data_IF_410979422189
#
_entry.id   IF_410979422189
#
_cell.length_a   1.000
_cell.length_b   1.000
_cell.length_c   1.000
_cell.angle_alpha   90.00
_cell.angle_beta   90.00
_cell.angle_gamma   90.00
#
_symmetry.space_group_name_H-M   'P 1'
#
loop_
_entity.id
_entity.type
_entity.pdbx_description
1 polymer ?
#
# COMPACT_ATOMS: atom_id res chain seq x y z
N UNK A 1 -3.46 9.69 -54.18
CA UNK A 1 -5.14 9.64 -53.96
C UNK A 1 -5.32 8.27 -53.89
N UNK A 2 -5.98 8.16 -52.90
CA UNK A 2 -6.49 6.40 -52.27
C UNK A 2 -7.79 6.19 -52.98
N UNK A 3 -8.04 5.12 -53.37
CA UNK A 3 -9.45 4.53 -52.86
C UNK A 3 -9.30 2.74 -53.55
N UNK A 4 -9.26 1.93 -52.56
CA UNK A 4 -9.25 0.39 -52.31
C UNK A 4 -10.52 0.25 -51.03
N UNK A 5 -11.60 0.13 -51.57
CA UNK A 5 -12.69 -0.51 -50.92
C UNK A 5 -11.83 -1.93 -49.94
N UNK A 6 -12.13 -2.43 -49.02
CA UNK A 6 -12.41 -3.76 -48.31
C UNK A 6 -13.63 -3.63 -47.30
N UNK A 7 -14.40 -4.71 -47.99
CA UNK A 7 -16.01 -4.67 -46.93
C UNK A 7 -15.33 -6.31 -46.17
N UNK A 8 -15.13 -6.45 -44.84
CA UNK A 8 -15.31 -7.80 -44.28
C UNK A 8 -15.84 -8.00 -42.39
N UNK A 9 -16.78 -8.35 -42.79
CA UNK A 9 -17.52 -9.58 -42.11
C UNK A 9 -17.45 -9.67 -40.51
N UNK A 10 -18.64 -9.66 -40.09
CA UNK A 10 -19.46 -10.10 -38.65
C UNK A 10 -19.44 -11.11 -38.35
N UNK A 11 -18.40 -11.51 -37.68
CA UNK A 11 -18.39 -12.57 -36.39
C UNK A 11 -18.99 -12.59 -35.35
N UNK A 12 -20.16 -12.91 -34.62
CA UNK A 12 -20.47 -13.34 -33.74
C UNK A 12 -19.96 -13.92 -32.98
N UNK A 13 -18.57 -14.45 -31.76
CA UNK A 13 -17.82 -15.46 -31.47
C UNK A 13 -19.14 -15.28 -29.77
N UNK A 14 -20.11 -16.46 -29.59
CA UNK A 14 -20.17 -16.90 -27.97
C UNK A 14 -18.59 -17.17 -27.90
N UNK A 15 -18.12 -16.90 -26.82
CA UNK A 15 -16.79 -17.79 -25.93
C UNK A 15 -17.27 -16.91 -24.62
N UNK A 16 -18.02 -18.03 -23.36
CA UNK A 16 -17.78 -17.96 -22.17
C UNK A 16 -16.51 -18.36 -21.68
N UNK A 17 -15.99 -17.23 -21.06
CA UNK A 17 -14.86 -16.81 -20.13
C UNK A 17 -14.71 -17.99 -19.39
N UNK A 18 -13.88 -18.75 -19.71
CA UNK A 18 -13.29 -19.71 -18.65
C UNK A 18 -11.77 -19.27 -18.03
N UNK A 19 -11.83 -18.34 -17.12
CA UNK A 19 -10.40 -17.93 -16.46
C UNK A 19 -9.54 -19.09 -15.94
N UNK A 20 -8.49 -19.07 -16.87
CA UNK A 20 -7.23 -19.59 -16.45
C UNK A 20 -6.65 -19.11 -15.34
N UNK A 21 -6.54 -19.57 -14.24
CA UNK A 21 -5.81 -19.21 -13.08
C UNK A 21 -4.05 -19.71 -13.76
N UNK A 22 -3.27 -19.36 -14.08
CA UNK A 22 -1.59 -19.33 -13.89
C UNK A 22 -1.25 -19.11 -13.06
N UNK A 23 -0.94 -20.02 -12.06
CA UNK A 23 -0.37 -19.99 -10.62
C UNK A 23 1.36 -20.05 -11.19
N UNK A 24 2.03 -18.83 -10.76
CA UNK A 24 3.03 -18.12 -10.66
C UNK A 24 3.91 -18.62 -9.27
N UNK A 25 4.57 -19.57 -9.40
CA UNK A 25 5.18 -20.18 -8.27
C UNK A 25 6.73 -19.37 -8.18
N UNK A 26 7.10 -18.67 -7.92
CA UNK A 26 8.51 -18.22 -7.84
C UNK A 26 9.60 -19.12 -6.75
N UNK A 27 10.03 -20.60 -7.58
CA UNK A 27 10.75 -21.46 -6.99
C UNK A 27 12.10 -20.44 -7.43
N UNK A 28 13.28 -20.19 -6.35
CA UNK A 28 14.43 -19.44 -6.69
C UNK A 28 15.27 -21.18 -5.77
N UNK A 29 15.44 -21.89 -7.04
CA UNK A 29 16.07 -23.42 -6.33
C UNK A 29 17.53 -22.35 -6.59
N UNK A 30 18.18 -21.51 -5.17
CA UNK A 30 19.60 -21.69 -4.78
C UNK A 30 19.99 -23.20 -4.08
N UNK A 31 20.22 -23.69 -4.84
CA UNK A 31 21.61 -25.04 -3.96
C UNK A 31 22.71 -24.10 -4.06
N UNK A 32 23.44 -24.37 -2.66
CA UNK A 32 24.87 -23.57 -1.98
C UNK A 32 25.62 -24.64 -3.04
N UNK A 33 26.47 -24.68 -3.60
CA UNK A 33 27.50 -25.41 -4.36
C UNK A 33 28.73 -25.10 -2.99
N UNK A 34 28.72 -26.10 -2.08
CA UNK A 34 29.77 -26.61 -1.16
C UNK A 34 30.92 -27.26 -2.52
N UNK A 35 31.70 -26.52 -2.32
CA UNK A 35 33.22 -27.23 -2.88
C UNK A 35 33.67 -27.64 -2.04
N UNK A 36 34.09 -28.81 -1.45
CA UNK A 36 34.33 -29.18 -0.63
C UNK A 36 36.32 -29.68 -0.82
N UNK A 37 37.11 -29.32 -0.63
CA UNK A 37 38.58 -30.09 -0.93
C UNK A 37 38.80 -31.01 0.43
N UNK A 38 38.64 -32.14 0.29
CA UNK A 38 39.62 -33.00 1.65
C UNK A 38 40.21 -32.60 1.71
N UNK A 39 40.54 -33.07 2.96
CA UNK A 39 41.80 -32.71 4.21
C UNK A 39 41.87 -34.27 5.19
N UNK A 40 43.20 -35.20 4.83
CA UNK A 40 43.16 -36.56 5.46
C UNK A 40 43.09 -36.98 6.85
N UNK A 41 41.99 -36.19 8.01
CA UNK A 41 41.84 -36.21 9.15
C UNK A 41 41.30 -35.53 9.56
N UNK A 42 40.28 -36.72 9.99
CA UNK A 42 38.67 -36.41 10.13
C UNK A 42 38.57 -36.23 11.86
N UNK A 43 38.09 -34.76 11.69
CA UNK A 43 37.67 -34.42 12.60
C UNK A 43 37.23 -32.79 12.74
N UNK A 44 36.49 -32.41 12.36
CA UNK A 44 35.92 -30.60 12.17
C UNK A 44 34.91 -30.57 13.45
N UNK A 45 35.63 -29.82 14.26
CA UNK A 45 34.54 -28.81 15.13
C UNK A 45 34.23 -27.89 14.66
N UNK A 46 33.09 -27.18 14.23
CA UNK A 46 32.95 -25.67 14.09
C UNK A 46 32.60 -25.17 15.77
N UNK A 47 32.66 -24.39 16.15
CA UNK A 47 32.62 -23.17 16.82
C UNK A 47 31.20 -22.51 16.57
N UNK A 48 30.45 -22.24 17.16
CA UNK A 48 29.18 -21.38 16.76
C UNK A 48 29.09 -19.69 16.68
N UNK A 49 29.26 -19.49 15.53
CA UNK A 49 28.42 -18.03 15.39
C UNK A 49 26.71 -18.11 15.83
N UNK A 50 26.69 -17.56 16.82
CA UNK A 50 25.17 -17.04 17.46
C UNK A 50 24.71 -16.48 16.21
N UNK A 51 23.40 -17.19 15.64
CA UNK A 51 22.16 -16.95 15.22
C UNK A 51 21.28 -18.09 15.44
N UNK A 52 20.21 -17.90 16.40
CA UNK A 52 19.25 -18.89 17.02
C UNK A 52 18.46 -18.80 15.83
N UNK A 53 18.37 -19.64 14.86
CA UNK A 53 17.22 -20.24 14.12
C UNK A 53 17.07 -21.98 13.64
N UNK A 54 16.99 -23.13 14.13
CA UNK A 54 17.25 -24.41 13.60
C UNK A 54 18.66 -25.14 13.04
N UNK A 55 19.49 -25.35 13.67
CA UNK A 55 20.72 -26.54 13.78
C UNK A 55 20.21 -27.87 13.50
N UNK A 56 19.79 -28.31 12.49
CA UNK A 56 18.93 -30.16 12.59
C UNK A 56 19.48 -30.94 11.00
N UNK A 57 19.24 -32.37 10.90
CA UNK A 57 19.63 -32.68 9.93
C UNK A 57 17.86 -32.78 9.76
N UNK A 58 17.44 -32.19 8.38
CA UNK A 58 16.76 -32.58 7.59
C UNK A 58 15.84 -33.75 6.51
N UNK A 59 15.54 -34.23 6.86
CA UNK A 59 14.78 -35.12 5.23
C UNK A 59 13.22 -35.07 5.26
N UNK A 60 13.50 -34.98 3.60
CA UNK A 60 12.25 -34.43 2.93
C UNK A 60 11.60 -34.88 2.92
N UNK A 61 10.29 -34.99 3.42
CA UNK A 61 8.88 -35.35 2.89
C UNK A 61 8.02 -34.97 1.26
N UNK A 62 7.32 -36.23 1.14
CA UNK A 62 6.94 -36.01 -0.38
C UNK A 62 5.74 -34.93 -0.20
N UNK A 63 4.68 -34.06 1.04
CA UNK A 63 3.96 -32.77 1.09
C UNK A 63 4.75 -31.96 1.51
N UNK A 64 5.91 -31.78 1.45
CA UNK A 64 6.95 -30.56 1.40
C UNK A 64 7.21 -29.74 2.69
N UNK A 65 6.76 -30.93 3.77
CA UNK A 65 7.38 -30.49 5.02
C UNK A 65 9.08 -31.71 5.39
N UNK A 66 9.55 -30.34 6.44
CA UNK A 66 10.80 -31.03 7.32
C UNK A 66 10.79 -31.99 8.16
N UNK A 67 11.02 -32.89 8.62
CA UNK A 67 11.45 -33.33 10.10
C UNK A 67 13.02 -33.46 10.55
N UNK A 68 12.92 -32.82 11.67
CA UNK A 68 14.02 -32.67 12.25
C UNK A 68 14.27 -34.55 13.27
N UNK A 69 15.10 -35.61 12.67
CA UNK A 69 15.13 -36.57 13.50
C UNK A 69 16.08 -36.67 14.68
N UNK A 70 15.60 -36.14 16.27
CA UNK A 70 16.84 -36.41 16.80
C UNK A 70 17.56 -37.77 17.05
N UNK A 71 18.60 -37.71 17.23
CA UNK A 71 19.25 -39.31 17.58
C UNK A 71 19.10 -39.40 18.37
N UNK A 72 18.33 -41.05 17.85
CA UNK A 72 17.84 -42.18 18.57
C UNK A 72 16.72 -42.17 19.22
N UNK A 73 15.52 -41.99 19.21
CA UNK A 73 14.21 -42.80 19.51
C UNK A 73 12.69 -42.53 18.89
N UNK A 74 11.59 -43.26 19.23
CA UNK A 74 10.39 -43.26 18.75
C UNK A 74 9.38 -41.91 18.81
N UNK A 75 10.29 -41.11 19.46
CA UNK A 75 9.40 -39.60 19.94
C UNK A 75 9.52 -38.47 19.26
N UNK A 76 8.94 -38.58 17.85
CA UNK A 76 9.35 -37.32 16.85
C UNK A 76 8.38 -36.36 17.47
N UNK A 77 8.81 -35.68 17.96
CA UNK A 77 8.70 -33.77 18.32
C UNK A 77 8.21 -33.72 16.74
N UNK A 78 6.66 -32.82 16.61
CA UNK A 78 6.16 -32.45 15.74
C UNK A 78 6.57 -30.81 15.85
N UNK A 79 7.54 -30.82 14.75
CA UNK A 79 8.12 -29.16 14.67
C UNK A 79 6.81 -28.87 13.40
N UNK A 80 6.16 -27.98 14.93
CA UNK A 80 5.49 -26.60 14.04
C UNK A 80 6.12 -26.10 12.76
N UNK A 81 5.65 -26.36 11.82
CA UNK A 81 5.62 -25.82 10.63
C UNK A 81 5.93 -24.12 10.45
N UNK A 82 6.98 -23.46 10.83
CA UNK A 82 6.77 -21.93 10.37
C UNK A 82 6.62 -21.42 9.02
N UNK A 83 5.00 -21.74 8.75
CA UNK A 83 4.42 -21.52 7.93
C UNK A 83 4.77 -19.55 7.37
N UNK A 84 5.73 -19.82 6.29
CA UNK A 84 6.40 -18.68 5.45
C UNK A 84 5.25 -17.50 5.31
N UNK A 85 4.89 -16.68 6.37
CA UNK A 85 3.96 -15.59 6.21
C UNK A 85 4.32 -14.54 4.67
N UNK A 86 3.82 -15.17 3.92
CA UNK A 86 3.62 -14.67 2.50
C UNK A 86 2.86 -12.98 2.68
N UNK A 87 3.77 -12.18 2.03
CA UNK A 87 3.60 -10.65 2.50
C UNK A 87 2.53 -10.60 1.15
N UNK A 88 1.33 -10.29 1.68
CA UNK A 88 0.34 -10.20 0.37
C UNK A 88 -0.29 -8.38 0.92
N UNK A 89 -0.37 -7.42 -0.22
CA UNK A 89 -0.46 -6.23 -0.55
C UNK A 89 -2.24 -5.62 -0.65
N UNK A 90 -3.12 -5.56 -0.26
CA UNK A 90 -4.25 -4.97 -0.71
C UNK A 90 -4.68 -3.56 -1.30
N UNK A 91 -5.22 -3.57 -2.16
CA UNK A 91 -5.46 -2.00 -3.07
C UNK A 91 -6.37 -1.28 -1.80
N UNK A 92 -6.41 -0.32 -1.08
CA UNK A 92 -7.08 -0.05 -0.01
C UNK A 92 -8.20 1.11 -1.33
N UNK A 93 -6.88 1.98 -2.00
CA UNK A 93 -7.80 3.07 -1.98
C UNK A 93 -6.84 3.75 -3.54
N UNK A 94 -7.46 4.11 -4.54
CA UNK A 94 -6.31 4.96 -5.85
C UNK A 94 -7.04 6.42 -5.34
N UNK A 95 -6.14 7.62 -5.74
CA UNK A 95 -6.64 9.03 -6.24
C UNK A 95 -6.05 9.06 -7.49
N UNK A 96 -6.94 9.84 -8.18
CA UNK A 96 -6.38 10.45 -9.56
C UNK A 96 -6.78 12.00 -9.28
N UNK A 97 -5.86 12.80 -8.95
CA UNK A 97 -6.09 14.08 -8.69
C UNK A 97 -6.94 14.93 -10.09
N UNK A 98 -7.31 14.44 -10.98
CA UNK A 98 -7.97 14.86 -12.28
C UNK A 98 -9.35 14.04 -12.71
N UNK A 99 -9.56 13.08 -12.18
CA UNK A 99 -10.76 12.44 -12.37
C UNK A 99 -12.45 13.38 -12.48
N UNK A 100 -12.25 14.26 -11.45
CA UNK A 100 -13.71 15.06 -10.99
C UNK A 100 -14.16 14.43 -9.68
N UNK A 101 -13.38 13.85 -8.72
CA UNK A 101 -14.02 13.82 -7.59
C UNK A 101 -13.44 14.71 -6.41
N UNK A 102 -13.84 14.44 -5.20
CA UNK A 102 -12.92 15.19 -3.95
C UNK A 102 -12.50 14.17 -3.45
N UNK A 103 -10.96 14.14 -3.03
CA UNK A 103 -10.36 13.67 -2.00
C UNK A 103 -9.90 14.46 -0.82
N UNK A 104 -10.28 15.85 -0.77
CA UNK A 104 -10.65 16.43 0.59
C UNK A 104 -11.33 16.14 1.59
N UNK A 105 -12.05 16.63 2.58
CA UNK A 105 -12.55 16.29 4.11
C UNK A 105 -14.02 16.11 3.38
N UNK A 106 -14.85 17.19 2.39
CA UNK A 106 -16.10 16.66 2.25
C UNK A 106 -16.26 14.91 0.90
N UNK A 107 -15.50 14.34 0.88
CA UNK A 107 -15.02 13.60 -0.20
C UNK A 107 -15.74 12.22 0.96
N UNK A 108 -16.11 10.93 -0.06
CA UNK A 108 -16.78 9.94 0.41
C UNK A 108 -15.41 8.96 1.17
N UNK A 109 -14.46 9.63 1.77
CA UNK A 109 -13.18 8.51 1.95
C UNK A 109 -13.54 8.26 3.67
N UNK A 110 -13.90 9.06 4.17
CA UNK A 110 -14.35 8.19 5.81
C UNK A 110 -15.42 7.94 5.90
N UNK A 111 -16.51 7.44 4.65
CA UNK A 111 -17.68 6.76 4.81
C UNK A 111 -17.65 5.31 4.76
N UNK A 112 -18.26 4.36 5.13
CA UNK A 112 -18.12 3.01 4.87
C UNK A 112 -19.08 3.03 3.56
N UNK A 113 -18.81 3.27 2.45
CA UNK A 113 -18.94 3.20 1.00
C UNK A 113 -18.18 2.75 0.04
N UNK A 114 -18.29 2.06 -1.13
CA UNK A 114 -17.30 2.05 -1.92
C UNK A 114 -17.16 3.51 -3.13
N UNK A 115 -16.35 3.48 -3.73
CA UNK A 115 -15.77 4.26 -4.89
C UNK A 115 -14.82 3.13 -6.08
N UNK A 116 -15.53 3.67 -6.76
CA UNK A 116 -15.19 3.65 -8.41
C UNK A 116 -15.81 1.83 -8.58
N UNK A 117 -14.66 1.21 -9.70
CA UNK A 117 -14.58 -0.10 -9.79
C UNK A 117 -13.18 -0.67 -9.72
N UNK A 118 -13.13 -2.12 -9.51
CA UNK A 118 -12.01 -3.06 -9.57
C UNK A 118 -10.86 -2.80 -10.93
N UNK A 119 -12.05 -2.69 -12.22
CA UNK A 119 -11.37 -2.62 -13.49
C UNK A 119 -10.41 -1.10 -13.52
N UNK A 120 -11.22 -0.16 -13.36
CA UNK A 120 -10.53 1.22 -13.28
C UNK A 120 -9.75 1.92 -12.17
N UNK A 121 -9.51 0.92 -10.79
CA UNK A 121 -9.40 1.37 -9.69
C UNK A 121 -7.49 1.72 -9.65
N UNK A 122 -6.66 1.81 -10.56
CA UNK A 122 -5.95 2.55 -11.08
C UNK A 122 -5.75 3.52 -12.30
N UNK A 123 -7.07 3.88 -12.61
CA UNK A 123 -7.35 5.03 -13.85
C UNK A 123 -8.31 6.02 -13.12
N UNK A 124 -9.02 5.72 -11.95
CA UNK A 124 -9.89 6.51 -11.43
C UNK A 124 -9.60 6.45 -9.75
N UNK A 125 -10.28 7.57 -9.20
CA UNK A 125 -10.56 7.16 -7.92
C UNK A 125 -11.42 5.91 -7.46
N UNK A 126 -11.17 5.49 -6.63
CA UNK A 126 -11.17 3.98 -6.16
C UNK A 126 -10.97 4.31 -4.39
N UNK A 127 -11.85 3.47 -4.01
CA UNK A 127 -11.63 2.92 -2.43
C UNK A 127 -12.49 1.28 -2.46
N UNK A 128 -11.75 0.22 -2.21
CA UNK A 128 -11.76 -0.92 -1.59
C UNK A 128 -13.24 -1.01 0.11
N UNK A 129 -13.96 -0.62 0.42
CA UNK A 129 -14.75 -0.67 1.34
C UNK A 129 -14.54 -1.74 2.36
N UNK A 130 -14.44 -3.17 1.62
CA UNK A 130 -13.95 -4.11 2.83
C UNK A 130 -12.31 -4.09 3.18
N UNK A 131 -11.45 -3.99 2.28
CA UNK A 131 -10.02 -3.49 2.21
C UNK A 131 -9.86 -2.50 3.70
N UNK A 132 -10.26 -1.19 2.74
CA UNK A 132 -10.56 -0.16 4.52
C UNK A 132 -11.02 -0.39 5.16
N UNK A 133 -11.71 -1.36 5.95
CA UNK A 133 -11.88 -1.90 7.30
C UNK A 133 -10.79 -3.31 8.30
N UNK A 134 -10.05 -3.35 6.97
CA UNK A 134 -9.49 -4.53 7.88
C UNK A 134 -7.84 -3.71 8.39
N UNK A 135 -7.55 -4.61 9.19
CA UNK A 135 -6.48 -4.62 10.40
C UNK A 135 -5.25 -4.71 9.41
N UNK A 136 -4.28 -3.38 9.60
CA UNK A 136 -3.23 -3.48 8.73
C UNK A 136 -1.82 -3.25 9.84
N UNK A 137 -0.76 -3.54 9.55
CA UNK A 137 0.22 -3.49 9.83
C UNK A 137 1.58 -2.50 9.22
N UNK A 138 1.15 -2.28 8.17
CA UNK A 138 1.77 -1.42 7.09
C UNK A 138 1.08 -0.71 6.19
N UNK A 139 1.35 0.30 5.41
CA UNK A 139 0.99 1.17 4.69
C UNK A 139 1.93 1.77 3.81
N UNK A 140 1.83 1.45 2.10
CA UNK A 140 1.99 2.05 1.18
C UNK A 140 1.44 2.55 0.19
N UNK A 141 2.07 4.19 -0.14
CA UNK A 141 1.64 4.99 -1.12
C UNK A 141 2.75 4.88 -2.20
N UNK A 142 1.78 4.33 -2.98
CA UNK A 142 2.44 4.06 -4.34
C UNK A 142 2.00 5.59 -5.52
N UNK A 143 3.02 6.19 -5.97
CA UNK A 143 2.70 6.69 -7.48
C UNK A 143 3.07 6.29 -8.28
N UNK A 144 2.04 6.36 -9.25
CA UNK A 144 1.69 5.59 -10.98
C UNK A 144 1.49 6.70 -11.60
N UNK A 145 1.92 6.35 -13.07
CA UNK A 145 1.62 7.41 -14.46
C UNK A 145 1.08 5.84 -15.39
N UNK A 146 0.41 5.86 -15.96
CA UNK A 146 -0.38 4.85 -16.69
C UNK A 146 -0.12 3.37 -16.52
N UNK A 147 -0.76 3.41 -15.02
CA UNK A 147 -0.32 1.67 -14.07
C UNK A 147 0.97 1.54 -13.96
N UNK A 148 1.69 2.41 -14.56
CA UNK A 148 3.56 2.23 -14.48
C UNK A 148 3.72 2.84 -12.80
N UNK A 149 4.30 2.17 -11.74
CA UNK A 149 4.30 2.97 -10.66
C UNK A 149 6.23 3.54 -10.84
N UNK A 150 6.21 5.02 -10.26
CA UNK A 150 6.98 6.00 -11.13
C UNK A 150 8.09 6.07 -9.02
N UNK A 151 7.22 5.96 -8.02
CA UNK A 151 7.26 5.87 -6.67
C UNK A 151 6.84 5.08 -5.46
N UNK A 152 7.76 4.53 -4.57
CA UNK A 152 6.82 3.85 -3.35
C UNK A 152 6.92 3.88 -2.12
N UNK A 153 6.49 4.41 -1.06
CA UNK A 153 6.93 4.68 0.39
C UNK A 153 6.20 3.49 1.14
N UNK A 154 6.36 3.00 2.40
CA UNK A 154 6.30 2.03 2.88
C UNK A 154 6.32 2.66 4.53
N UNK A 155 5.48 2.37 4.95
CA UNK A 155 5.21 3.00 6.83
C UNK A 155 5.04 1.86 7.62
N UNK A 156 5.13 1.38 8.80
CA UNK A 156 5.17 0.39 9.79
C UNK A 156 3.71 1.38 10.92
N UNK A 157 2.63 0.88 10.78
CA UNK A 157 1.83 1.83 11.29
C UNK A 157 1.84 1.75 12.70
N UNK A 158 1.66 2.70 14.01
CA UNK A 158 1.77 2.88 15.52
C UNK A 158 0.24 1.77 15.79
N UNK A 159 -0.86 2.33 15.39
CA UNK A 159 -1.81 1.13 15.65
C UNK A 159 -2.07 0.36 14.64
N UNK A 160 -1.92 -0.77 14.66
CA UNK A 160 -2.09 -2.41 13.78
C UNK A 160 -3.35 -2.60 13.93
N UNK A 161 -4.00 -2.65 14.92
CA UNK A 161 -5.36 -3.01 15.52
C UNK A 161 -6.58 -2.28 15.17
N UNK A 162 -5.69 -1.14 14.43
CA UNK A 162 -6.86 0.05 13.80
C UNK A 162 -7.21 0.05 12.19
N UNK A 163 -8.39 -0.13 11.51
CA UNK A 163 -8.22 0.19 10.13
C UNK A 163 -7.83 1.64 9.43
N UNK A 164 -7.62 1.54 8.62
CA UNK A 164 -7.70 2.56 7.46
C UNK A 164 -8.88 3.81 7.88
N UNK A 165 -10.04 2.80 7.48
CA UNK A 165 -11.20 3.57 7.91
C UNK A 165 -11.51 4.24 9.47
N UNK A 166 -10.97 3.17 9.99
CA UNK A 166 -11.66 3.96 11.13
C UNK A 166 -9.87 5.16 11.83
N UNK A 167 -9.02 4.86 11.43
CA UNK A 167 -7.87 6.25 11.44
C UNK A 167 -8.55 7.54 10.39
N UNK A 168 -9.36 6.99 8.90
CA UNK A 168 -9.77 8.12 8.21
C UNK A 168 -10.90 8.67 8.84
N UNK A 169 -11.74 8.35 10.18
CA UNK A 169 -13.36 8.40 10.58
C UNK A 169 -12.71 9.75 12.30
N UNK A 170 -11.60 9.59 12.57
CA UNK A 170 -10.98 9.66 13.37
C UNK A 170 -10.62 11.16 13.51
N UNK A 171 -11.57 11.93 13.88
CA UNK A 171 -11.60 13.71 13.71
C UNK A 171 -11.03 14.26 15.30
N UNK A 172 -11.18 13.50 16.31
CA UNK A 172 -11.39 14.10 18.01
C UNK A 172 -10.23 13.30 18.29
N UNK A 173 -8.65 13.75 18.81
CA UNK A 173 -8.57 15.28 18.19
C UNK A 173 -8.23 15.16 16.77
N UNK A 174 -8.27 14.46 15.71
CA UNK A 174 -7.32 14.28 14.21
C UNK A 174 -6.34 13.90 14.87
N UNK A 175 -5.72 14.77 13.97
CA UNK A 175 -4.26 15.03 13.87
C UNK A 175 -3.50 14.33 14.32
N UNK A 176 -3.21 13.15 13.77
CA UNK A 176 -2.79 11.83 13.72
C UNK A 176 -1.12 11.50 13.05
N UNK A 177 -0.44 10.90 14.32
CA UNK A 177 0.87 10.42 14.12
C UNK A 177 0.10 9.23 13.54
N UNK A 178 0.35 8.85 12.51
CA UNK A 178 -0.18 7.24 12.06
C UNK A 178 0.93 5.61 12.24
N UNK A 179 2.26 6.60 12.38
CA UNK A 179 3.53 5.73 11.64
C UNK A 179 4.01 5.44 12.95
N UNK A 180 5.04 4.72 12.90
CA UNK A 180 6.04 4.22 14.80
C UNK A 180 7.32 5.35 14.16
N UNK A 181 7.35 5.77 12.65
CA UNK A 181 8.67 6.31 12.33
C UNK A 181 8.21 6.81 10.78
N UNK A 182 9.67 7.45 10.47
CA UNK A 182 9.74 7.56 8.77
C UNK A 182 9.19 6.07 8.09
N UNK A 183 9.72 6.21 6.60
CA UNK A 183 9.55 4.96 5.88
C UNK A 183 10.66 4.22 6.20
N UNK A 184 9.55 2.72 6.35
CA UNK A 184 10.62 1.63 6.39
C UNK A 184 10.97 1.14 4.71
N UNK A 185 10.70 1.72 3.73
CA UNK A 185 11.44 1.33 2.46
C UNK A 185 10.81 2.64 1.96
N UNK A 186 11.79 3.06 0.77
CA UNK A 186 11.23 4.10 -0.17
C UNK A 186 12.07 3.85 -1.59
N UNK A 187 11.39 3.26 -2.47
CA UNK A 187 11.63 3.76 -4.15
C UNK A 187 11.08 4.88 -4.94
N UNK A 188 11.92 5.76 -5.67
CA UNK A 188 12.16 6.89 -6.17
C UNK A 188 12.43 6.58 -7.57
N UNK A 189 11.59 6.54 -8.55
CA UNK A 189 12.29 6.82 -9.93
C UNK A 189 12.98 8.02 -10.23
N UNK A 190 14.18 8.03 -11.12
CA UNK A 190 14.90 8.73 -10.77
C UNK A 190 14.13 10.19 -11.92
N UNK A 191 14.18 11.25 -12.08
CA UNK A 191 13.82 12.06 -13.38
C UNK A 191 11.91 12.09 -13.04
N UNK A 192 11.48 11.58 -12.44
CA UNK A 192 9.76 11.54 -12.20
C UNK A 192 9.32 13.08 -12.37
N UNK A 193 8.28 13.13 -13.03
CA UNK A 193 7.76 14.66 -12.91
C UNK A 193 7.70 14.92 -11.41
N UNK A 194 7.79 16.33 -11.21
CA UNK A 194 7.45 16.72 -9.53
C UNK A 194 8.74 16.08 -9.07
N UNK A 195 9.44 15.59 -8.76
CA UNK A 195 10.21 14.86 -7.78
C UNK A 195 10.75 15.61 -6.80
N UNK A 196 11.07 17.23 -6.58
CA UNK A 196 10.92 17.72 -5.26
C UNK A 196 9.64 18.67 -4.88
N UNK A 197 9.03 18.44 -5.76
CA UNK A 197 7.40 19.53 -5.38
C UNK A 197 6.08 18.29 -4.78
N UNK A 198 6.56 16.97 -5.18
CA UNK A 198 5.94 16.16 -4.86
C UNK A 198 5.21 15.71 -3.05
N UNK A 199 4.02 15.82 -3.25
CA UNK A 199 3.36 15.89 -1.51
C UNK A 199 3.86 14.66 -0.64
N UNK A 200 4.22 13.75 -1.15
CA UNK A 200 4.93 12.39 -0.80
C UNK A 200 6.20 11.87 -0.83
N UNK A 201 6.50 12.66 -1.88
CA UNK A 201 8.16 12.51 -2.86
C UNK A 201 9.15 12.81 -2.75
N UNK A 202 8.68 14.46 -1.91
CA UNK A 202 9.56 15.48 -1.64
C UNK A 202 9.38 16.03 -0.32
N UNK A 203 8.99 15.38 0.62
CA UNK A 203 8.33 15.23 2.05
C UNK A 203 9.13 14.37 2.30
N UNK A 204 9.30 14.11 4.05
CA UNK A 204 10.12 13.41 4.53
C UNK A 204 9.26 12.88 5.88
N UNK A 205 9.68 11.75 6.55
CA UNK A 205 8.71 11.75 7.92
C UNK A 205 7.75 10.67 7.83
N UNK A 206 7.19 11.14 9.27
CA UNK A 206 6.38 9.98 9.86
C UNK A 206 5.35 10.20 8.97
N UNK A 207 4.01 9.42 9.02
CA UNK A 207 2.65 9.65 8.25
C UNK A 207 1.98 10.27 8.88
N UNK A 208 1.50 11.13 8.68
CA UNK A 208 0.33 11.96 9.14
C UNK A 208 -1.24 11.71 8.52
N UNK A 209 -1.98 11.43 9.21
CA UNK A 209 -3.74 11.07 8.92
C UNK A 209 -4.57 12.15 9.18
N UNK A 210 -5.60 13.13 9.06
CA UNK A 210 -6.76 13.51 9.26
C UNK A 210 -5.93 15.18 9.90
N UNK A 211 -4.84 15.44 9.46
CA UNK A 211 -4.22 16.84 9.94
C UNK A 211 -5.49 17.51 9.73
N UNK A 212 -5.44 18.92 10.44
CA UNK A 212 -6.37 20.08 10.91
C UNK A 212 -6.12 21.21 11.37
N UNK A 213 -6.09 21.63 10.85
CA UNK A 213 -5.91 23.65 11.99
C UNK A 213 -7.07 24.31 11.91
N UNK A 214 -7.79 24.86 12.75
CA UNK A 214 -8.54 25.78 12.41
C UNK A 214 -9.58 25.20 11.34
N UNK A 215 -9.73 26.36 9.82
CA UNK A 215 -10.50 25.52 8.79
C UNK A 215 -10.21 25.12 7.90
N UNK A 216 -8.40 24.64 8.22
CA UNK A 216 -7.60 23.98 7.34
C UNK A 216 -7.49 22.47 7.29
N UNK A 217 -6.69 21.88 6.32
CA UNK A 217 -6.11 20.61 7.05
C UNK A 217 -5.94 19.48 5.54
N UNK A 218 -5.21 18.86 6.12
CA UNK A 218 -5.06 17.43 4.71
C UNK A 218 -5.83 15.93 5.47
N UNK A 219 -5.96 14.99 4.21
CA UNK A 219 -6.34 13.77 5.11
C UNK A 219 -5.24 12.89 5.20
N UNK A 220 -4.32 13.13 4.60
CA UNK A 220 -3.08 12.51 4.67
C UNK A 220 -1.95 13.26 4.44
N UNK A 221 -0.89 13.85 5.15
CA UNK A 221 0.35 14.34 5.11
C UNK A 221 1.74 13.85 5.50
N UNK A 222 2.75 14.04 5.21
CA UNK A 222 4.07 14.09 6.36
C UNK A 222 4.28 15.13 7.08
N UNK A 223 5.19 14.48 8.10
CA UNK A 223 5.80 15.25 9.00
C UNK A 223 6.56 16.53 8.67
N UNK A 224 7.66 16.50 7.89
CA UNK A 224 8.39 17.27 7.05
C UNK A 224 8.13 17.55 5.61
N UNK A 225 7.84 18.75 5.49
CA UNK A 225 7.94 19.60 4.36
C UNK A 225 6.03 19.59 4.05
N UNK A 226 5.38 19.23 4.60
CA UNK A 226 3.79 19.76 4.30
C UNK A 226 3.54 20.67 5.18
N UNK A 227 3.94 21.18 5.72
CA UNK A 227 4.47 22.95 6.58
C UNK A 227 5.41 23.39 6.59
N UNK A 228 4.88 24.89 6.13
CA UNK A 228 6.52 25.72 5.94
C UNK A 228 7.09 26.38 6.71
N UNK A 229 6.55 26.12 7.73
CA UNK A 229 7.42 26.47 8.99
C UNK A 229 7.62 25.33 10.11
N UNK A 230 8.55 23.88 9.84
CA UNK A 230 9.01 23.04 9.84
C UNK A 230 8.09 22.01 10.26
N UNK A 231 8.39 21.14 11.49
CA UNK A 231 7.46 20.03 11.24
C UNK A 231 6.26 20.06 11.51
N UNK A 232 5.60 19.28 11.20
CA UNK A 232 4.51 18.82 12.21
C UNK A 232 4.75 18.18 13.21
N UNK A 233 4.28 18.40 14.64
CA UNK A 233 4.28 17.43 15.57
C UNK A 233 4.19 16.37 15.65
N UNK A 234 4.38 15.38 16.76
CA UNK A 234 3.87 14.03 17.02
C UNK A 234 1.99 14.37 17.30
N UNK A 235 2.08 15.26 18.59
CA UNK A 235 1.02 15.60 18.92
C UNK A 235 1.13 17.31 19.16
N UNK A 236 0.24 18.15 17.89
CA UNK A 236 0.10 19.15 17.82
C UNK A 236 -1.17 20.06 18.71
N UNK A 237 -0.82 20.41 19.69
CA UNK A 237 -2.41 21.09 20.76
C UNK A 237 -2.84 21.93 19.71
N UNK A 238 -4.45 21.76 20.41
CA UNK A 238 -5.25 22.58 19.74
C UNK A 238 -5.05 23.79 19.12
N UNK A 239 -4.05 24.44 19.99
CA UNK A 239 -3.89 26.18 19.89
C UNK A 239 -2.66 26.16 18.98
N UNK A 240 -1.25 25.36 18.81
CA UNK A 240 -0.58 25.77 17.73
C UNK A 240 -1.32 25.71 16.25
N UNK A 241 -0.62 26.91 15.75
CA UNK A 241 -0.72 27.18 14.36
C UNK A 241 -0.09 26.14 13.50
N UNK A 242 -0.83 25.65 13.44
CA UNK A 242 0.21 24.77 12.14
C UNK A 242 -0.99 24.94 10.60
N UNK A 243 -1.02 26.17 10.46
CA UNK A 243 -2.16 26.18 9.50
C UNK A 243 -1.62 26.01 8.03
N UNK A 244 -2.17 26.12 7.04
CA UNK A 244 -2.11 25.27 5.39
C UNK A 244 -0.81 24.03 5.09
N UNK A 245 -1.20 23.06 6.08
CA UNK A 245 -0.74 21.55 5.72
C UNK A 245 -0.69 20.99 4.38
N UNK A 246 -0.16 20.89 3.70
CA UNK A 246 0.13 20.60 2.26
C UNK A 246 -0.43 18.83 1.83
N UNK A 247 -0.82 18.22 1.46
CA UNK A 247 -0.80 16.61 1.48
C UNK A 247 -1.33 15.95 0.27
N UNK A 248 -1.87 15.09 0.28
CA UNK A 248 -3.65 14.62 -0.31
C UNK A 248 -4.48 14.71 0.62
N UNK A 249 -5.82 15.22 -0.26
CA UNK A 249 -7.01 15.72 0.64
C UNK A 249 -7.12 17.05 1.10
N UNK A 250 -6.12 17.86 0.68
CA UNK A 250 -6.58 19.05 1.63
C UNK A 250 -7.74 19.53 1.10
N UNK A 251 -7.88 20.60 2.18
CA UNK A 251 -9.51 21.50 2.35
C UNK A 251 -8.93 22.27 3.01
N UNK A 252 -9.40 24.05 2.55
CA UNK A 252 -9.44 25.59 2.89
C UNK A 252 -10.66 25.69 3.53
N UNK A 253 -10.80 26.41 4.10
CA UNK A 253 -12.01 27.09 4.43
C UNK A 253 -13.15 26.05 4.85
N UNK A 254 -13.22 25.39 5.81
CA UNK A 254 -14.05 24.37 5.97
C UNK A 254 -13.92 23.72 7.78
N UNK A 255 -14.87 22.71 7.94
CA UNK A 255 -14.98 22.63 9.21
C UNK A 255 -13.94 21.45 9.62
N UNK A 256 -13.24 21.07 9.01
CA UNK A 256 -12.31 20.09 9.25
C UNK A 256 -12.21 19.36 10.47
N UNK A 257 -12.33 19.96 11.68
CA UNK A 257 -12.22 19.45 13.07
C UNK A 257 -13.47 18.49 13.18
N UNK A 258 -14.48 18.80 12.55
CA UNK A 258 -15.89 17.68 12.30
C UNK A 258 -16.14 16.97 11.12
N UNK A 259 -14.74 17.08 10.65
CA UNK A 259 -14.84 16.26 9.36
C UNK A 259 -15.41 16.77 8.09
N UNK A 260 -15.45 18.16 7.89
CA UNK A 260 -16.80 18.80 6.79
C UNK A 260 -15.75 19.17 5.91
N UNK A 261 -16.06 19.50 4.78
CA UNK A 261 -15.31 20.02 3.51
C UNK A 261 -16.26 21.28 2.85
N UNK A 262 -15.22 22.08 2.26
CA UNK A 262 -15.70 23.16 1.49
C UNK A 262 -16.46 23.16 0.30
N UNK A 263 -17.14 24.24 -0.12
CA UNK A 263 -17.85 23.79 -1.94
C UNK A 263 -16.71 25.06 -2.74
N UNK A 264 -15.65 25.24 -2.28
CA UNK A 264 -14.96 25.82 -2.97
C UNK A 264 -13.30 25.85 -2.83
N UNK A 265 -12.58 25.51 -1.66
CA UNK A 265 -11.13 25.17 -1.76
C UNK A 265 -11.07 23.78 -0.69
N UNK A 266 -11.22 22.87 -1.59
CA UNK A 266 -10.71 21.55 -2.09
C UNK A 266 -9.62 21.33 -2.98
N UNK A 267 -8.94 20.18 -2.66
CA UNK A 267 -8.28 19.62 -3.88
C UNK A 267 -7.63 18.08 -2.84
N UNK A 268 -7.92 17.83 -4.34
CA UNK A 268 -6.82 16.16 -4.27
C UNK A 268 -5.51 15.99 -3.71
N UNK A 269 -4.84 17.13 -4.30
CA UNK A 269 -3.36 16.96 -4.26
C UNK A 269 -2.65 18.46 -4.46
N UNK A 270 -2.06 18.61 -3.32
CA UNK A 270 -0.83 19.52 -3.12
C UNK A 270 0.16 19.55 -3.15
N UNK A 271 0.76 20.80 -4.00
CA UNK A 271 2.12 20.37 -3.98
C UNK A 271 2.56 20.89 -2.27
N UNK A 272 3.62 19.78 -2.20
CA UNK A 272 4.90 20.26 -0.86
C UNK A 272 4.72 21.81 -0.78
N UNK A 273 4.94 21.78 0.32
CA UNK A 273 5.10 23.18 0.68
C UNK A 273 5.96 23.73 0.84
N UNK A 274 6.49 25.10 -0.12
CA UNK A 274 7.87 25.86 -0.06
C UNK A 274 7.91 26.55 0.44
N UNK A 275 7.12 27.47 0.65
CA UNK A 275 6.45 28.64 1.51
C UNK A 275 5.38 29.22 1.91
N UNK A 276 4.75 30.05 2.86
CA UNK A 276 3.16 30.23 3.01
C UNK A 276 2.60 30.93 1.83
N UNK A 277 1.54 30.14 1.30
CA UNK A 277 0.08 30.17 0.66
C UNK A 277 -1.05 30.33 1.05
N UNK A 278 -1.94 31.62 0.40
CA UNK A 278 -3.33 31.81 0.62
C UNK A 278 -4.25 31.42 -0.10
N UNK A 279 -5.20 31.07 -0.53
CA UNK A 279 -6.18 30.92 -1.96
C UNK A 279 -5.76 30.62 -3.05
N UNK A 280 -5.48 31.36 -4.03
CA UNK A 280 -5.09 31.40 -5.08
C UNK A 280 -3.77 30.83 -5.14
N UNK A 281 -2.42 31.13 -4.77
CA UNK A 281 -1.13 30.59 -4.97
C UNK A 281 -0.89 29.67 -4.15
N UNK A 282 -1.90 28.83 -3.95
CA UNK A 282 -1.47 27.65 -3.29
C UNK A 282 -1.18 26.60 -4.57
N UNK A 283 -0.45 26.10 -4.47
CA UNK A 283 0.11 24.96 -5.76
C UNK A 283 -0.49 23.55 -6.09
N UNK A 284 -2.03 23.27 -6.29
CA UNK A 284 -2.07 22.01 -6.33
C UNK A 284 -1.75 20.92 -7.43
N UNK A 285 -1.64 19.66 -7.75
CA UNK A 285 -1.62 18.50 -8.45
C UNK A 285 -2.99 18.23 -9.03
N UNK A 286 -2.65 18.31 -10.55
CA UNK A 286 -4.17 18.02 -11.12
C UNK A 286 -5.38 19.33 -11.20
N UNK A 287 -6.25 19.02 -11.15
CA UNK A 287 -7.92 19.55 -11.84
C UNK A 287 -8.51 18.99 -10.91
N UNK A 288 -8.86 18.80 -9.86
CA UNK A 288 -9.85 18.27 -9.08
C UNK A 288 -9.56 18.67 -7.91
N UNK A 289 -10.04 20.17 -7.87
CA UNK A 289 -10.54 20.92 -7.32
C UNK A 289 -11.50 22.02 -7.03
N UNK A 290 -12.06 22.48 -6.04
CA UNK A 290 -12.86 23.79 -5.58
C UNK A 290 -12.63 24.87 -6.43
N UNK A 291 -13.95 25.58 -6.73
CA UNK A 291 -13.76 26.47 -7.57
C UNK A 291 -13.20 28.08 -7.22
N UNK A 292 -12.17 27.67 -6.12
CA UNK A 292 -11.57 29.19 -5.63
C UNK A 292 -10.12 28.46 -5.94
N UNK A 293 -9.32 27.58 -6.35
CA UNK A 293 -8.29 27.44 -6.81
C UNK A 293 -8.02 26.71 -8.57
N UNK A 294 -7.18 26.73 -8.70
CA UNK A 294 -6.87 26.51 -10.20
C UNK A 294 -6.04 25.25 -11.37
N UNK A 295 -6.07 24.67 -11.89
CA UNK A 295 -5.59 23.59 -12.15
C UNK A 295 -4.22 23.92 -11.94
N UNK A 296 -3.50 22.88 -12.00
CA UNK A 296 -2.23 22.60 -11.77
C UNK A 296 -1.40 21.39 -12.81
N UNK A 297 -0.38 20.87 -12.67
CA UNK A 297 0.05 20.32 -13.39
C UNK A 297 -0.06 18.74 -13.01
N UNK A 298 -0.69 17.71 -13.76
CA UNK A 298 -0.48 16.57 -13.08
C UNK A 298 0.72 15.42 -13.07
N UNK A 299 0.81 14.94 -12.03
CA UNK A 299 1.77 14.18 -11.67
C UNK A 299 1.61 12.68 -11.71
N UNK A 300 0.65 11.92 -11.81
CA UNK A 300 -0.01 11.04 -11.76
C UNK A 300 -0.83 11.04 -10.20
N UNK A 301 -1.24 9.30 -10.93
CA UNK A 301 -2.20 8.68 -9.36
C UNK A 301 -1.67 8.18 -7.87
N UNK A 302 -2.26 8.14 -6.82
CA UNK A 302 -1.63 7.95 -5.80
C UNK A 302 -2.32 6.77 -5.04
N UNK A 303 -1.98 5.13 -5.34
CA UNK A 303 -2.26 3.90 -4.36
C UNK A 303 -1.96 3.67 -3.54
N UNK A 304 -2.99 3.32 -2.11
CA UNK A 304 -3.03 3.47 -1.35
C UNK A 304 -3.06 1.80 -0.79
N UNK A 305 -2.50 0.89 -0.65
CA UNK A 305 -1.91 -0.68 -0.08
C UNK A 305 -1.94 -0.90 1.23
N UNK A 306 -2.73 -1.97 1.78
CA UNK A 306 -1.98 -2.29 3.46
C UNK A 306 -1.79 -3.41 3.39
N UNK A 307 -1.24 -4.42 4.59
CA UNK A 307 -0.66 -5.29 4.42
C UNK A 307 -0.38 -5.33 6.27
N UNK A 308 -0.56 -6.72 6.24
CA UNK A 308 -0.17 -7.47 7.89
C UNK A 308 1.02 -7.73 8.09
N UNK A 309 2.24 -7.82 7.15
CA UNK A 309 2.75 -8.39 7.02
C UNK A 309 4.28 -7.31 6.71
N UNK A 310 5.61 -7.53 6.47
CA UNK A 310 6.56 -6.99 5.89
C UNK A 310 7.67 -7.86 6.46
N UNK A 311 8.23 -8.60 5.51
CA UNK A 311 9.66 -8.44 5.59
C UNK A 311 10.77 -8.02 4.64
N UNK A 312 11.57 -7.13 5.92
CA UNK A 312 12.64 -6.61 5.08
C UNK A 312 13.69 -7.83 4.64
N UNK A 313 14.25 -6.86 3.01
CA UNK A 313 14.70 -7.58 2.35
C UNK A 313 13.73 -8.56 1.13
N UNK A 314 13.05 -9.15 1.53
CA UNK A 314 12.35 -10.03 0.40
C UNK A 314 11.02 -9.48 -0.16
N UNK A 315 10.41 -7.95 1.09
CA UNK A 315 9.62 -7.17 0.77
C UNK A 315 9.96 -5.78 -0.15
N UNK A 316 10.89 -5.56 -0.18
CA UNK A 316 11.63 -4.85 -1.08
C UNK A 316 11.95 -5.31 -2.55
N UNK A 317 12.28 -6.53 -2.20
CA UNK A 317 12.49 -7.44 -3.64
C UNK A 317 11.07 -7.68 -4.62
N UNK A 318 9.93 -7.78 -3.96
CA UNK A 318 8.73 -8.14 -3.90
C UNK A 318 7.98 -6.78 -4.85
N UNK A 319 8.24 -5.70 -4.42
CA UNK A 319 7.66 -4.60 -4.43
C UNK A 319 8.39 -3.71 -5.27
N UNK A 320 10.05 -3.49 -5.62
CA UNK A 320 10.85 -3.53 -7.04
C UNK A 320 9.87 -4.52 -8.51
N UNK A 321 10.07 -6.11 -7.91
CA UNK A 321 9.48 -6.38 -8.56
C UNK A 321 8.30 -6.42 -9.19
N UNK A 322 6.89 -6.01 -8.72
CA UNK A 322 5.81 -5.45 -8.49
C UNK A 322 5.87 -3.63 -9.49
N UNK A 323 6.97 -3.31 -9.30
CA UNK A 323 7.16 -1.81 -9.81
C UNK A 323 7.90 -2.47 -11.08
N UNK A 324 8.60 -3.17 -11.49
CA UNK A 324 9.19 -3.20 -12.63
C UNK A 324 8.22 -4.04 -13.76
N UNK A 325 7.51 -4.94 -13.28
CA UNK A 325 6.38 -5.59 -14.53
C UNK A 325 5.51 -4.53 -14.73
N UNK A 326 5.60 -3.36 -14.45
CA UNK A 326 4.51 -2.39 -15.25
C UNK A 326 3.29 -3.21 -15.04
N UNK A 327 2.94 -3.62 -13.33
CA UNK A 327 1.51 -3.96 -13.10
C UNK A 327 1.72 -3.53 -11.66
N UNK A 328 1.17 -2.75 -11.78
CA UNK A 328 0.88 -2.52 -10.28
C UNK A 328 -0.19 -3.15 -9.36
N UNK A 329 0.61 -3.71 -8.55
CA UNK A 329 -0.27 -4.81 -7.72
C UNK A 329 -1.10 -5.65 -8.15
N UNK A 330 -0.94 -6.80 -9.22
CA UNK A 330 -2.00 -8.11 -9.12
C UNK A 330 -1.67 -8.79 -7.98
N UNK A 331 -2.34 -8.19 -7.12
CA UNK A 331 -2.79 -8.51 -5.56
C UNK A 331 -4.42 -9.11 -5.73
N UNK A 332 -3.79 -10.74 -5.71
CA UNK A 332 -5.38 -11.82 -5.32
C UNK A 332 -6.54 -10.87 -5.08
N UNK A 333 -7.62 -9.74 -5.35
CA UNK A 333 -8.70 -9.65 -5.43
C UNK A 333 -9.17 -11.30 -4.65
N UNK A 334 -8.93 -11.77 -3.48
CA UNK A 334 -9.96 -12.57 -2.88
C UNK A 334 -11.45 -12.54 -2.70
N UNK A 335 -12.09 -12.31 -3.90
CA UNK A 335 -13.35 -12.50 -3.73
C UNK A 335 -13.82 -13.86 -2.77
N UNK A 336 -14.74 -13.13 -1.75
CA UNK A 336 -14.84 -13.97 -0.35
C UNK A 336 -16.35 -14.53 -0.85
N UNK A 337 -16.14 -16.09 -1.35
CA UNK A 337 -16.90 -16.84 -2.29
C UNK A 337 -17.22 -17.48 -0.73
N UNK A 338 -18.60 -17.31 0.19
CA UNK A 338 -19.03 -18.19 0.83
C UNK A 338 -19.36 -19.48 0.58
N UNK A 339 -19.30 -20.70 0.79
CA UNK A 339 -19.28 -21.95 0.19
C UNK A 339 -19.75 -22.47 1.77
N UNK A 340 -21.11 -23.03 1.90
CA UNK A 340 -21.93 -23.76 3.06
C UNK A 340 -21.19 -25.08 3.18
N UNK A 341 -20.33 -25.26 4.20
CA UNK A 341 -20.13 -26.72 4.80
C UNK A 341 -21.58 -27.44 4.26
N UNK A 342 -21.08 -28.41 3.57
CA UNK A 342 -22.05 -30.13 3.32
C UNK A 342 -21.62 -30.54 4.69
N UNK A 343 -22.69 -30.94 5.94
CA UNK A 343 -21.83 -31.77 6.94
C UNK A 343 -22.30 -33.05 6.33
N UNK A 344 -21.58 -33.97 5.76
CA UNK A 344 -21.64 -35.16 5.44
C UNK A 344 -21.71 -36.35 6.81
N UNK A 345 -22.72 -37.26 7.34
CA UNK A 345 -22.54 -37.87 8.39
C UNK A 345 -21.46 -38.71 8.28
N UNK A 346 -20.99 -39.45 9.25
CA UNK A 346 -20.38 -40.36 9.75
C UNK A 346 -22.51 -41.20 9.92
N UNK A 347 -21.88 -42.64 9.06
CA UNK A 347 -22.50 -43.97 9.67
C UNK A 347 -21.82 -44.74 9.36
N UNK A 348 -21.16 -45.35 10.98
CA UNK A 348 -20.98 -46.71 10.98
C UNK A 348 -21.73 -48.16 10.06
N UNK A 349 -20.80 -48.46 10.09
CA UNK A 349 -21.27 -50.11 9.86
C UNK A 349 -21.74 -51.17 10.38
N UNK A 350 -22.67 -51.95 9.93
CA UNK A 350 -21.83 -53.53 10.06
C UNK A 350 -21.13 -53.70 8.75
#
# INVERSE_FOLDING_TARGET
MAARVLTCLSWTAIFGARTLAMKIQSQTDETPSCKGTESPHGHTSCEPMVNNDCEGHFTKLDKGGYAQCGKSGPNCLAIKLCEKKKTVWTLALNLNPSDGHNFGYGGPWAQDTALGTEAEALDKDFKDKDVMKTKAKYLAIARHMDKKCEAVRVWELKEPEKSLLELFQDHDPGRRDASTGGPVFEYKKAGMSGSDTDPIFATKGRLMVNWWYGNNGARIALEDGSHYNGLLPQASPKNRNDDDVHGLGNEFGANTQAGQGSGSWWHDAAQKMTGDCWGTNCKMIGKDHGTGLRDGDYYGNYAIYLSSVWESGKGALAMKQLIYAGRVLNISVKTHGYRPRQSERLKDSP
#
